data_IF_416654307418
#
_entry.id   IF_416654307418
#
_cell.length_a   1.000
_cell.length_b   1.000
_cell.length_c   1.000
_cell.angle_alpha   90.00
_cell.angle_beta   90.00
_cell.angle_gamma   90.00
#
_symmetry.space_group_name_H-M   'P 1'
#
loop_
_entity.id
_entity.type
_entity.pdbx_description
1 polymer ?
#
# COMPACT_ATOMS: atom_id res chain seq x y z
N UNK A 1 0.99 9.92 29.28
CA UNK A 1 0.45 9.85 27.37
C UNK A 1 0.57 8.42 27.51
N UNK A 2 -0.74 7.53 27.27
CA UNK A 2 -0.71 6.53 26.88
C UNK A 2 -0.76 6.03 25.63
N UNK A 3 0.49 5.57 25.06
CA UNK A 3 0.92 5.90 23.65
C UNK A 3 0.33 4.11 23.33
N UNK A 4 -0.65 3.94 22.30
CA UNK A 4 -1.05 2.56 21.89
C UNK A 4 0.02 1.87 21.37
N UNK A 5 0.80 1.14 22.00
CA UNK A 5 1.89 -0.12 21.75
C UNK A 5 1.35 -1.84 21.03
N UNK A 6 0.32 -1.92 20.80
CA UNK A 6 -1.08 -3.21 21.14
C UNK A 6 0.29 -4.62 20.93
N UNK A 7 0.71 -5.07 20.16
CA UNK A 7 1.68 -6.65 20.53
C UNK A 7 3.30 -5.54 20.17
N UNK A 8 3.51 -5.08 20.03
CA UNK A 8 4.93 -4.27 19.71
C UNK A 8 5.07 -2.86 20.98
N UNK A 9 6.45 -3.16 21.08
CA UNK A 9 6.94 -2.66 22.14
C UNK A 9 7.13 -1.00 21.70
N UNK A 10 6.88 -0.63 20.23
CA UNK A 10 7.11 0.81 20.30
C UNK A 10 6.17 0.68 19.15
N UNK A 11 5.35 1.89 19.21
CA UNK A 11 4.28 2.44 18.86
C UNK A 11 4.37 2.80 17.53
N UNK A 12 5.53 3.30 16.94
CA UNK A 12 5.67 3.46 15.38
C UNK A 12 6.39 1.90 14.78
N UNK A 13 6.62 0.45 15.55
CA UNK A 13 6.57 -0.20 14.86
C UNK A 13 5.41 -1.20 14.50
N UNK A 14 3.78 -0.72 15.77
CA UNK A 14 2.94 -0.93 15.09
C UNK A 14 2.30 -0.36 13.86
N UNK A 15 2.46 1.27 14.11
CA UNK A 15 2.17 1.54 12.56
C UNK A 15 2.80 1.61 11.35
N UNK A 16 3.31 0.93 11.35
CA UNK A 16 4.23 0.52 10.13
C UNK A 16 3.51 -1.12 9.73
N UNK A 17 3.26 -1.99 11.09
CA UNK A 17 2.72 -3.38 10.46
C UNK A 17 1.10 -2.64 10.24
N UNK A 18 0.35 -2.17 11.27
CA UNK A 18 -0.94 -1.37 10.96
C UNK A 18 -0.99 -0.86 9.46
N UNK A 19 -0.77 0.07 8.87
CA UNK A 19 -0.88 0.90 7.46
C UNK A 19 -0.21 -0.82 6.55
N UNK A 20 0.51 -1.21 6.73
CA UNK A 20 0.82 -1.82 5.12
C UNK A 20 -0.46 -2.96 5.16
N UNK A 21 -0.89 -3.58 6.65
CA UNK A 21 -2.56 -4.21 6.23
C UNK A 21 -3.70 -3.77 6.30
N UNK A 22 -3.80 -2.15 6.33
CA UNK A 22 -4.82 -1.39 6.07
C UNK A 22 -4.47 -1.21 4.01
N UNK A 23 -3.38 -1.16 3.64
CA UNK A 23 -3.43 -0.54 2.48
C UNK A 23 -3.88 -1.83 1.73
N UNK A 24 -2.67 -3.51 2.52
CA UNK A 24 -3.47 -4.72 1.30
C UNK A 24 -5.01 -4.91 1.40
N UNK A 25 -5.93 -4.47 2.69
CA UNK A 25 -7.11 -4.90 2.78
C UNK A 25 -7.78 -4.06 2.07
N UNK A 26 -7.92 -2.40 2.30
CA UNK A 26 -8.54 -1.39 1.19
C UNK A 26 -8.18 -1.83 -0.23
N UNK A 27 -6.98 -1.88 -1.06
CA UNK A 27 -7.08 -2.65 -2.19
C UNK A 27 -8.09 -3.97 -2.55
N UNK A 28 -7.72 -4.68 -1.68
CA UNK A 28 -8.61 -6.06 -1.86
C UNK A 28 -10.24 -5.55 -2.06
N UNK A 29 -11.08 -4.69 -0.88
CA UNK A 29 -11.91 -3.94 -1.16
C UNK A 29 -12.68 -3.20 -2.08
N UNK A 30 -11.06 -3.09 -2.72
CA UNK A 30 -11.47 -1.75 -3.71
C UNK A 30 -11.48 -2.81 -5.08
N UNK A 31 -10.97 -3.71 -5.27
CA UNK A 31 -11.18 -5.27 -6.00
C UNK A 31 -12.27 -5.60 -5.84
N UNK A 32 -13.11 -6.16 -4.82
CA UNK A 32 -14.27 -7.15 -4.45
C UNK A 32 -13.76 -8.62 -3.87
N UNK A 33 -12.85 -8.14 -3.32
CA UNK A 33 -12.17 -9.65 -2.86
C UNK A 33 -12.14 -9.53 -1.52
N UNK A 34 -13.59 -10.23 -1.38
CA UNK A 34 -14.55 -10.65 0.24
C UNK A 34 -14.76 -9.30 0.42
N UNK A 35 -15.65 -8.55 0.28
CA UNK A 35 -15.65 -7.06 0.48
C UNK A 35 -15.99 -6.98 1.76
N UNK A 36 -16.87 -7.67 2.03
CA UNK A 36 -17.80 -7.87 3.68
C UNK A 36 -17.24 -7.79 4.61
N UNK A 37 -15.38 -8.26 4.45
CA UNK A 37 -15.12 -8.74 5.61
C UNK A 37 -13.27 -7.64 5.14
N UNK A 38 -13.00 -7.82 3.89
CA UNK A 38 -11.65 -6.58 3.51
C UNK A 38 -12.80 -4.94 4.18
N UNK A 39 -13.40 -4.98 3.90
CA UNK A 39 -13.92 -3.28 3.81
C UNK A 39 -13.97 -3.04 5.75
N UNK A 40 -14.98 -3.76 6.23
CA UNK A 40 -14.82 -3.36 7.73
C UNK A 40 -13.34 -3.59 8.63
N UNK A 41 -12.41 -4.64 7.76
CA UNK A 41 -11.18 -5.23 9.18
C UNK A 41 -10.66 -3.35 8.29
N UNK A 42 -10.63 -3.27 6.88
CA UNK A 42 -9.58 -1.72 6.70
C UNK A 42 -10.34 -1.16 7.22
N UNK A 43 -11.25 -0.41 7.62
CA UNK A 43 -11.92 0.73 8.14
C UNK A 43 -11.46 0.46 9.86
N UNK A 44 -11.35 -0.73 10.52
CA UNK A 44 -11.25 -0.59 11.50
C UNK A 44 -9.23 -0.50 11.73
N UNK A 45 -8.74 -1.07 11.17
CA UNK A 45 -7.52 -0.30 10.93
C UNK A 45 -7.50 1.15 10.37
N UNK A 46 -8.05 1.84 10.23
CA UNK A 46 -7.70 3.07 9.51
C UNK A 46 -8.03 4.08 10.66
N UNK A 47 -9.31 3.39 11.23
CA UNK A 47 -9.59 4.26 13.00
C UNK A 47 -8.27 4.23 14.14
N UNK A 48 -8.04 2.92 14.20
CA UNK A 48 -7.27 2.64 14.76
C UNK A 48 -5.91 3.26 14.68
N UNK A 49 -5.15 3.70 13.35
CA UNK A 49 -4.14 4.65 12.28
C UNK A 49 -4.58 5.70 12.73
N UNK A 50 -5.73 5.94 12.50
CA UNK A 50 -6.08 7.48 13.16
C UNK A 50 -6.26 8.20 14.72
N UNK A 51 -7.04 7.18 15.29
CA UNK A 51 -6.90 6.92 17.00
C UNK A 51 -5.34 6.64 17.40
N UNK A 52 -4.44 6.38 16.76
CA UNK A 52 -2.86 6.45 17.09
C UNK A 52 -2.30 7.70 17.46
N UNK A 53 -3.06 8.80 16.78
CA UNK A 53 -2.44 10.01 16.57
C UNK A 53 -0.94 10.03 16.40
N UNK A 54 -0.11 9.23 15.97
CA UNK A 54 0.99 9.37 15.24
C UNK A 54 1.39 9.86 14.12
N UNK A 55 2.64 10.99 14.17
CA UNK A 55 3.15 11.19 12.87
C UNK A 55 2.89 10.68 11.35
N UNK A 56 3.66 9.23 11.78
CA UNK A 56 4.27 8.22 11.02
C UNK A 56 2.89 7.75 10.35
N UNK A 57 1.27 7.87 10.99
CA UNK A 57 0.56 6.79 10.42
C UNK A 57 -0.65 8.21 10.08
N UNK A 58 -0.47 9.29 10.06
CA UNK A 58 -0.82 10.50 9.19
C UNK A 58 -0.01 10.60 7.81
N UNK A 59 1.26 10.10 7.77
CA UNK A 59 1.90 10.74 6.63
C UNK A 59 1.41 9.46 5.87
N UNK A 60 1.71 8.11 6.49
CA UNK A 60 0.62 6.77 4.96
C UNK A 60 -0.13 7.18 5.04
N UNK A 61 -1.25 7.25 5.86
CA UNK A 61 -2.44 7.52 5.40
C UNK A 61 -2.76 8.75 4.35
N UNK A 62 -2.56 10.08 4.71
CA UNK A 62 -2.23 11.00 3.69
C UNK A 62 -1.51 10.09 2.25
N UNK A 63 -0.24 10.47 2.35
CA UNK A 63 0.41 9.59 1.50
C UNK A 63 -0.35 8.47 0.61
N UNK A 64 -0.92 7.38 0.78
CA UNK A 64 -1.98 7.00 0.45
C UNK A 64 -3.23 7.51 -0.37
N UNK A 65 -4.07 7.92 0.83
CA UNK A 65 -5.04 8.82 0.39
C UNK A 65 -4.90 9.83 -1.10
N UNK A 66 -3.99 10.06 -1.26
CA UNK A 66 -3.67 11.45 -2.47
C UNK A 66 -3.07 10.17 -3.62
N UNK A 67 -2.54 8.92 -3.42
CA UNK A 67 -2.70 8.02 -4.25
C UNK A 67 -3.87 7.58 -4.96
N UNK A 68 -4.96 7.12 -4.07
CA UNK A 68 -6.37 7.06 -4.26
C UNK A 68 -6.68 7.86 -4.99
N UNK A 69 -6.83 9.35 -4.47
CA UNK A 69 -7.60 10.36 -4.90
C UNK A 69 -7.19 10.60 -6.15
N UNK A 70 -5.67 10.73 -6.60
CA UNK A 70 -5.18 11.16 -7.70
C UNK A 70 -5.64 9.67 -9.22
N UNK A 71 -5.83 8.68 -8.24
CA UNK A 71 -6.25 7.15 -9.32
C UNK A 71 -7.92 7.51 -9.71
N UNK A 72 -8.63 8.47 -8.73
CA UNK A 72 -10.03 8.40 -8.84
C UNK A 72 -10.43 9.60 -10.00
N UNK A 73 -9.23 10.57 -9.87
CA UNK A 73 -9.25 11.84 -10.60
C UNK A 73 -8.57 11.16 -12.30
N UNK A 74 -7.83 10.68 -12.42
CA UNK A 74 -6.68 10.92 -13.96
C UNK A 74 -7.30 9.20 -13.81
N UNK A 75 -7.93 8.33 -13.43
CA UNK A 75 -8.48 7.09 -14.24
C UNK A 75 -9.82 6.52 -13.23
N UNK A 76 -10.81 7.23 -13.51
CA UNK A 76 -12.16 6.84 -12.71
C UNK A 76 -12.57 5.70 -13.14
N UNK A 77 -12.20 4.81 -14.62
CA UNK A 77 -12.62 3.87 -15.58
C UNK A 77 -12.01 2.55 -14.51
N UNK A 78 -11.02 2.97 -13.54
CA UNK A 78 -9.84 1.86 -12.94
C UNK A 78 -11.21 1.73 -11.74
N UNK A 79 -11.32 2.28 -11.02
CA UNK A 79 -12.61 2.04 -9.79
C UNK A 79 -13.53 2.33 -9.91
N UNK A 80 -14.55 1.97 -9.32
CA UNK A 80 -16.25 1.29 -9.41
C UNK A 80 -16.89 2.80 -8.28
N UNK A 81 -17.33 3.78 -9.48
CA UNK A 81 -18.04 4.74 -9.44
C UNK A 81 -18.51 4.82 -7.74
N UNK A 82 -19.26 3.94 -7.02
CA UNK A 82 -19.99 3.71 -6.04
C UNK A 82 -18.96 3.53 -4.84
N UNK A 83 -17.62 3.12 -5.33
CA UNK A 83 -17.26 3.13 -4.54
C UNK A 83 -15.88 3.88 -3.81
N UNK A 84 -15.36 5.35 -5.17
CA UNK A 84 -14.84 6.43 -5.45
C UNK A 84 -16.09 7.29 -4.52
N UNK A 85 -17.38 6.70 -4.52
CA UNK A 85 -18.70 8.08 -3.64
C UNK A 85 -18.27 7.11 -1.99
N UNK A 86 -18.20 6.19 -1.74
CA UNK A 86 -18.33 5.83 -0.27
C UNK A 86 -16.52 6.24 0.00
N UNK A 87 -15.77 6.50 -0.55
CA UNK A 87 -14.17 6.84 -0.03
C UNK A 87 -14.44 8.51 -0.11
N UNK A 88 -15.01 8.87 -0.68
CA UNK A 88 -15.54 10.59 -0.58
C UNK A 88 -16.06 10.77 0.37
N UNK A 89 -17.32 9.96 0.48
CA UNK A 89 -18.32 9.93 1.79
C UNK A 89 -17.48 9.55 2.97
N UNK A 90 -17.03 8.76 2.94
CA UNK A 90 -15.77 8.40 4.71
C UNK A 90 -14.83 9.89 4.39
N UNK A 91 -14.29 10.09 3.76
CA UNK A 91 -13.40 11.54 4.15
C UNK A 91 -14.06 12.83 4.36
N UNK A 92 -15.21 12.84 3.78
CA UNK A 92 -15.98 13.93 4.04
C UNK A 92 -16.87 14.10 5.64
N UNK A 93 -17.37 12.86 5.94
CA UNK A 93 -17.62 11.98 7.27
C UNK A 93 -16.17 12.38 8.36
N UNK A 94 -15.46 11.65 8.22
CA UNK A 94 -14.06 12.04 8.89
C UNK A 94 -13.82 13.74 9.11
N UNK A 95 -13.95 14.20 7.67
CA UNK A 95 -13.86 15.61 7.51
C UNK A 95 -14.34 16.42 8.74
N UNK A 96 -15.94 16.40 8.67
CA UNK A 96 -17.00 16.69 9.43
C UNK A 96 -17.02 16.16 10.95
N UNK A 97 -16.31 15.01 11.31
CA UNK A 97 -16.26 14.19 12.58
C UNK A 97 -14.88 15.38 13.27
N UNK A 98 -14.09 15.56 12.34
CA UNK A 98 -12.72 16.36 12.80
C UNK A 98 -13.15 17.75 13.01
N UNK A 99 -13.61 18.17 12.49
CA UNK A 99 -14.75 19.82 12.68
C UNK A 99 -15.60 19.99 14.16
N UNK A 100 -16.32 19.14 14.08
CA UNK A 100 -17.17 18.41 15.08
C UNK A 100 -16.35 18.60 16.35
N UNK A 101 -15.59 17.66 16.26
CA UNK A 101 -14.66 17.26 17.62
C UNK A 101 -13.84 18.35 18.22
N UNK A 102 -12.94 19.24 16.85
CA UNK A 102 -12.84 20.32 17.27
C UNK A 102 -13.75 21.52 17.80
N UNK A 103 -15.04 21.85 17.46
CA UNK A 103 -15.53 22.91 17.91
C UNK A 103 -16.11 22.46 19.16
N UNK A 104 -16.57 20.77 19.33
CA UNK A 104 -17.44 20.62 20.85
C UNK A 104 -15.83 20.52 22.06
N UNK A 105 -14.86 20.34 21.64
CA UNK A 105 -13.43 20.06 22.45
C UNK A 105 -12.40 21.39 21.91
N UNK A 106 -12.31 22.24 22.16
CA UNK A 106 -10.81 23.23 22.06
C UNK A 106 -9.98 22.69 22.12
N UNK A 107 -9.77 22.32 23.26
CA UNK A 107 -8.34 20.96 23.87
C UNK A 107 -7.78 20.15 22.63
N UNK A 108 -8.96 19.72 22.29
CA UNK A 108 -8.67 18.98 20.93
C UNK A 108 -7.73 19.42 19.70
N UNK A 109 -8.69 20.64 19.75
CA UNK A 109 -7.61 21.69 18.47
C UNK A 109 -6.14 22.04 19.34
N UNK A 110 -6.03 22.37 20.28
CA UNK A 110 -4.74 22.40 20.99
C UNK A 110 -3.87 21.09 20.92
N UNK A 111 -4.58 19.92 21.00
CA UNK A 111 -3.82 18.63 20.32
C UNK A 111 -3.03 18.42 19.51
N UNK A 112 -4.14 18.80 18.51
CA UNK A 112 -4.07 17.84 17.47
C UNK A 112 -2.97 19.45 16.58
N UNK A 113 -2.69 20.91 16.79
CA UNK A 113 -1.99 21.94 16.52
C UNK A 113 -0.74 21.54 17.06
N UNK A 114 -0.79 21.24 18.39
CA UNK A 114 0.44 21.08 19.25
C UNK A 114 0.60 19.88 18.40
N UNK A 115 0.60 18.33 17.90
CA UNK A 115 0.76 17.45 17.50
C UNK A 115 1.25 17.88 15.37
N UNK A 116 0.58 18.24 14.98
CA UNK A 116 0.74 19.09 13.79
C UNK A 116 1.88 20.01 13.61
N UNK A 117 2.52 20.42 14.68
CA UNK A 117 3.44 21.44 14.81
C UNK A 117 4.54 20.91 14.92
N UNK A 118 4.18 19.73 15.95
CA UNK A 118 5.79 19.11 16.47
C UNK A 118 6.05 17.72 15.47
N UNK A 119 4.98 17.83 14.51
CA UNK A 119 5.13 16.50 13.42
C UNK A 119 5.60 17.10 12.51
N UNK A 120 5.46 18.60 12.13
CA UNK A 120 5.89 19.26 10.61
C UNK A 120 6.60 20.47 10.66
N UNK A 121 6.87 21.21 12.31
CA UNK A 121 7.73 22.46 12.03
C UNK A 121 8.77 21.88 13.49
N UNK A 122 8.85 21.72 14.52
CA UNK A 122 9.36 21.27 15.43
C UNK A 122 10.32 19.97 15.23
N UNK A 123 9.66 19.24 14.37
CA UNK A 123 10.11 17.76 14.01
C UNK A 123 11.31 18.03 12.97
N UNK A 124 11.19 19.15 12.56
CA UNK A 124 12.35 19.52 12.01
C UNK A 124 13.54 19.93 12.67
N UNK A 125 13.37 21.21 13.50
CA UNK A 125 14.51 22.19 14.50
C UNK A 125 14.83 21.30 15.82
N UNK A 126 14.00 20.08 16.13
CA UNK A 126 14.27 19.56 17.35
C UNK A 126 15.72 18.66 16.89
N UNK A 127 16.68 18.26 18.24
CA UNK A 127 17.35 17.97 18.78
C UNK A 127 17.62 16.69 17.60
N UNK A 128 16.56 15.63 17.87
CA UNK A 128 15.87 14.58 17.10
C UNK A 128 15.99 14.71 15.68
N UNK A 129 15.82 15.51 15.04
CA UNK A 129 15.56 16.28 13.56
C UNK A 129 16.64 16.25 13.18
N UNK A 130 17.42 17.25 14.20
CA UNK A 130 19.11 17.59 13.51
C UNK A 130 19.64 16.26 13.34
N UNK A 131 19.82 15.28 14.25
CA UNK A 131 20.64 14.43 14.41
C UNK A 131 20.05 13.34 13.19
N UNK A 132 18.95 13.34 12.57
CA UNK A 132 18.38 12.65 11.78
C UNK A 132 18.66 12.68 10.50
N UNK A 133 18.79 14.20 10.42
CA UNK A 133 19.30 14.89 9.07
C UNK A 133 20.98 15.16 8.90
N UNK A 134 21.82 14.60 10.26
CA UNK A 134 22.88 14.67 10.13
C UNK A 134 23.47 13.06 10.13
N UNK A 135 22.37 12.43 10.54
CA UNK A 135 22.30 10.47 9.66
C UNK A 135 21.90 10.21 8.32
N UNK A 136 21.40 11.48 8.05
CA UNK A 136 20.97 11.39 6.40
C UNK A 136 21.88 11.46 5.30
N UNK A 137 23.16 12.84 6.07
CA UNK A 137 23.45 13.50 5.52
C UNK A 137 25.24 12.03 5.35
N UNK A 138 25.34 12.06 6.80
CA UNK A 138 26.60 10.67 6.13
C UNK A 138 26.11 9.42 5.52
N UNK A 139 24.90 9.44 5.07
CA UNK A 139 24.40 8.17 4.34
C UNK A 139 24.80 8.15 2.58
N UNK A 140 25.09 9.55 2.50
CA UNK A 140 25.22 10.18 1.28
C UNK A 140 26.31 10.19 1.17
N UNK A 141 27.52 11.20 2.16
CA UNK A 141 28.56 10.83 2.26
C UNK A 141 29.52 9.85 2.11
N UNK A 142 29.21 8.64 2.48
CA UNK A 142 29.37 7.07 2.74
C UNK A 142 29.43 6.69 1.52
N UNK A 143 27.82 6.82 0.75
CA UNK A 143 27.95 6.54 -0.60
C UNK A 143 29.18 7.20 -1.43
N UNK A 144 29.25 8.58 -1.26
CA UNK A 144 30.55 8.75 -2.35
C UNK A 144 31.98 8.52 -1.77
N UNK A 145 32.02 8.29 -0.74
CA UNK A 145 33.51 7.39 -0.04
C UNK A 145 33.87 6.21 -0.67
N UNK A 146 32.61 5.52 -0.59
CA UNK A 146 32.57 4.07 -1.42
C UNK A 146 32.59 4.01 -2.49
N UNK A 147 32.74 5.15 -3.25
CA UNK A 147 32.54 5.30 -4.79
C UNK A 147 31.19 4.16 -5.39
N UNK A 148 29.88 4.97 -4.30
CA UNK A 148 29.25 4.20 -4.89
C UNK A 148 28.45 2.72 -4.66
N UNK A 149 29.67 2.05 -3.86
CA UNK A 149 29.56 0.41 -3.60
C UNK A 149 28.89 0.37 -2.60
N UNK A 150 28.66 1.27 -1.66
CA UNK A 150 28.40 1.43 0.09
C UNK A 150 29.39 0.39 0.58
N UNK A 151 29.36 1.05 1.98
CA UNK A 151 30.07 0.74 3.04
C UNK A 151 29.54 -0.78 3.69
N UNK A 152 28.71 -1.37 3.40
CA UNK A 152 27.91 -2.78 3.78
C UNK A 152 26.92 -2.95 4.31
N UNK A 153 25.95 -3.83 4.41
CA UNK A 153 24.68 -3.87 4.97
C UNK A 153 25.15 -3.94 6.59
N UNK A 154 24.71 -3.01 7.61
CA UNK A 154 24.49 -3.08 9.13
C UNK A 154 26.05 -2.39 9.37
N UNK A 155 26.78 -1.53 8.81
CA UNK A 155 27.89 -1.37 8.76
C UNK A 155 27.53 0.60 9.56
N UNK A 156 26.41 0.82 8.73
CA UNK A 156 25.63 2.51 9.00
C UNK A 156 24.27 2.02 9.55
N UNK A 157 24.00 3.30 10.48
CA UNK A 157 22.50 3.27 10.98
C UNK A 157 22.29 4.84 10.35
N UNK A 158 20.81 4.55 9.21
CA UNK A 158 20.58 6.13 8.81
C UNK A 158 19.16 6.71 9.84
N UNK A 159 18.85 7.57 9.36
CA UNK A 159 17.42 8.04 9.86
C UNK A 159 16.18 7.72 8.78
N UNK A 160 16.50 7.37 7.72
CA UNK A 160 15.48 7.24 6.59
C UNK A 160 16.15 5.77 5.54
N UNK A 161 15.33 5.04 5.30
CA UNK A 161 15.26 3.65 4.40
C UNK A 161 16.38 4.34 3.46
N UNK A 162 16.43 5.45 2.87
CA UNK A 162 16.62 5.56 1.17
C UNK A 162 18.28 6.17 1.25
N UNK A 163 18.39 6.53 2.56
CA UNK A 163 19.78 6.74 2.63
C UNK A 163 20.51 5.79 3.00
N UNK A 164 19.89 5.14 4.05
CA UNK A 164 20.39 3.65 4.63
C UNK A 164 20.78 2.36 3.69
N UNK A 165 20.32 2.57 2.68
CA UNK A 165 19.57 1.70 1.84
C UNK A 165 21.32 2.33 0.57
N UNK A 166 21.32 3.37 0.14
CA UNK A 166 22.35 3.66 -0.53
C UNK A 166 23.76 3.85 0.09
N UNK A 167 23.96 4.59 1.33
CA UNK A 167 24.87 4.34 2.27
C UNK A 167 25.46 2.72 2.26
N UNK A 168 24.59 1.90 2.85
CA UNK A 168 24.98 0.57 2.87
C UNK A 168 25.18 -0.20 2.16
N UNK A 169 24.13 -0.13 0.69
CA UNK A 169 24.53 -1.33 -0.29
C UNK A 169 24.59 -0.98 -1.58
N UNK A 170 24.88 0.85 -1.41
CA UNK A 170 25.37 1.15 -2.43
C UNK A 170 24.58 1.53 -3.92
N UNK A 171 24.51 1.66 -4.84
CA UNK A 171 23.78 1.53 -6.46
C UNK A 171 23.45 0.25 -6.46
N UNK A 172 24.16 -0.42 -6.57
CA UNK A 172 24.21 -2.12 -6.70
C UNK A 172 23.12 -2.54 -6.65
N UNK A 173 23.05 -2.14 -4.99
CA UNK A 173 21.71 -2.63 -4.09
C UNK A 173 20.49 -2.27 -3.61
N UNK A 174 20.92 -0.92 -4.06
CA UNK A 174 19.76 0.07 -4.70
C UNK A 174 18.78 -0.62 -6.30
N UNK A 175 19.40 -0.32 -7.21
CA UNK A 175 19.07 -1.04 -8.15
C UNK A 175 18.17 -2.61 -8.14
N UNK A 176 19.08 -3.42 -7.34
CA UNK A 176 18.33 -4.69 -7.50
C UNK A 176 17.38 -4.73 -6.36
N UNK A 177 17.19 -3.42 -5.50
CA UNK A 177 16.09 -3.46 -5.05
C UNK A 177 15.04 -2.70 -5.65
N UNK A 178 14.92 -1.92 -6.60
CA UNK A 178 14.42 -1.10 -7.42
C UNK A 178 13.48 -2.06 -8.16
N UNK A 179 14.53 -2.80 -8.87
CA UNK A 179 14.01 -4.03 -10.34
C UNK A 179 13.05 -5.20 -8.90
N UNK A 180 13.92 -5.21 -7.65
CA UNK A 180 12.73 -6.40 -6.89
C UNK A 180 11.26 -5.71 -7.12
N UNK A 181 11.29 -4.29 -6.05
CA UNK A 181 10.20 -3.66 -6.32
C UNK A 181 9.30 -3.47 -7.45
N UNK A 182 10.00 -2.86 -8.54
CA UNK A 182 9.39 -3.41 -9.99
C UNK A 182 8.86 -4.21 -10.54
N UNK A 183 9.27 -5.91 -10.03
CA UNK A 183 8.93 -7.14 -10.17
C UNK A 183 7.62 -7.50 -9.34
N UNK A 184 7.77 -7.12 -7.99
CA UNK A 184 6.35 -7.07 -7.02
C UNK A 184 5.60 -6.37 -7.75
N UNK A 185 5.64 -5.18 -8.44
CA UNK A 185 4.26 -4.38 -8.30
C UNK A 185 3.62 -4.32 -9.72
N UNK A 186 4.76 -4.96 -10.84
CA UNK A 186 4.64 -4.88 -12.22
C UNK A 186 3.43 -3.91 -12.90
N UNK A 187 4.61 -2.70 -12.88
CA UNK A 187 3.69 -1.02 -13.25
C UNK A 187 3.27 -1.25 -14.42
N UNK A 188 3.62 -2.56 -15.47
CA UNK A 188 3.33 -2.50 -16.81
C UNK A 188 2.16 -3.35 -16.84
N UNK A 189 1.27 -4.07 -16.29
CA UNK A 189 0.45 -4.84 -16.15
C UNK A 189 -1.11 -4.06 -15.71
N UNK A 190 -2.01 -4.07 -16.91
CA UNK A 190 -3.05 -3.51 -16.41
C UNK A 190 -4.10 -4.18 -15.19
N UNK A 191 -3.59 -5.26 -14.63
CA UNK A 191 -3.82 -6.37 -13.63
C UNK A 191 -3.66 -5.37 -12.66
N UNK A 192 -2.27 -4.76 -12.36
CA UNK A 192 -2.25 -3.48 -11.17
C UNK A 192 -3.35 -2.22 -11.24
N UNK A 193 -4.09 -2.18 -12.10
CA UNK A 193 -4.54 -0.81 -12.06
C UNK A 193 -6.36 -0.84 -12.11
N UNK A 194 -6.68 -2.11 -12.73
CA UNK A 194 -7.87 -2.60 -13.21
C UNK A 194 -8.54 -2.65 -11.31
N UNK A 195 -9.88 -2.13 -11.93
CA UNK A 195 -10.85 -2.12 -11.48
C UNK A 195 -11.49 -3.50 -10.95
N UNK A 196 -12.84 -4.07 -10.23
CA UNK A 196 -13.45 -5.15 -10.12
C UNK A 196 -13.85 -5.53 -11.50
N UNK A 197 -14.53 -4.78 -11.91
CA UNK A 197 -15.25 -5.15 -13.45
C UNK A 197 -14.22 -6.21 -14.25
N UNK A 198 -13.02 -5.42 -14.83
CA UNK A 198 -12.12 -6.08 -15.57
C UNK A 198 -11.60 -7.48 -14.58
N UNK A 199 -11.25 -7.23 -13.37
CA UNK A 199 -10.05 -7.77 -12.46
C UNK A 199 -11.05 -9.16 -12.48
N UNK A 200 -12.26 -9.66 -12.86
CA UNK A 200 -12.76 -10.73 -12.90
C UNK A 200 -12.11 -11.65 -13.97
N UNK A 201 -11.88 -10.79 -15.09
CA UNK A 201 -11.17 -11.63 -16.05
C UNK A 201 -9.95 -12.00 -15.97
N UNK A 202 -9.04 -11.87 -15.03
CA UNK A 202 -7.49 -12.21 -14.35
C UNK A 202 -7.71 -13.04 -13.12
N UNK A 203 -9.13 -13.56 -12.52
CA UNK A 203 -9.05 -14.53 -11.17
C UNK A 203 -8.68 -13.28 -10.62
N UNK A 204 -9.28 -14.10 -9.14
CA UNK A 204 -8.98 -14.02 -7.66
C UNK A 204 -8.06 -13.41 -7.40
N UNK A 205 -6.58 -14.67 -7.71
CA UNK A 205 -5.28 -14.80 -7.28
C UNK A 205 -4.68 -13.57 -7.89
N UNK A 206 -4.69 -13.11 -9.40
CA UNK A 206 -3.87 -12.18 -9.83
C UNK A 206 -4.04 -10.81 -9.35
N UNK A 207 -5.88 -10.74 -8.39
CA UNK A 207 -6.26 -9.55 -7.53
C UNK A 207 -5.81 -9.20 -6.59
N UNK A 208 -5.92 -9.93 -5.69
CA UNK A 208 -4.63 -10.25 -4.68
C UNK A 208 -3.58 -10.26 -4.62
N UNK A 209 -2.87 -10.50 -5.60
CA UNK A 209 -1.60 -10.20 -6.11
C UNK A 209 -1.08 -8.78 -6.12
N UNK A 210 -2.37 -8.04 -6.85
CA UNK A 210 -2.50 -6.77 -7.47
C UNK A 210 -2.29 -5.86 -5.69
N UNK A 211 -3.39 -6.09 -4.86
CA UNK A 211 -2.99 -5.98 -3.89
C UNK A 211 -1.73 -5.91 -2.60
N UNK A 212 -1.31 -7.23 -2.76
CA UNK A 212 -0.10 -7.27 -2.36
C UNK A 212 0.86 -6.40 -3.34
N UNK A 213 0.99 -6.32 -4.51
CA UNK A 213 1.78 -5.46 -4.87
C UNK A 213 1.97 -3.41 -4.58
N UNK A 214 0.54 -3.65 -4.34
CA UNK A 214 0.62 -1.95 -3.86
C UNK A 214 1.16 -2.11 -2.40
N UNK A 215 0.77 -2.94 -1.19
CA UNK A 215 0.87 -2.49 -0.17
C UNK A 215 2.35 -2.67 0.09
N UNK A 216 2.95 -3.45 -0.80
CA UNK A 216 4.67 -3.71 -0.67
C UNK A 216 5.01 -2.38 -1.40
N UNK A 217 4.19 -1.70 -2.34
CA UNK A 217 4.83 -0.20 -2.44
C UNK A 217 4.51 0.63 -1.14
N UNK A 218 3.54 0.72 -0.75
CA UNK A 218 2.93 1.86 0.26
C UNK A 218 3.42 1.57 1.18
N UNK A 219 4.01 0.60 2.06
CA UNK A 219 4.79 0.06 3.13
C UNK A 219 5.91 1.10 3.53
N UNK A 220 6.60 1.13 2.01
CA UNK A 220 7.61 1.70 1.85
C UNK A 220 7.69 3.48 2.21
N UNK A 221 6.67 3.84 1.80
CA UNK A 221 6.11 5.49 2.47
C UNK A 221 6.36 6.02 3.51
N UNK A 222 5.93 5.02 5.01
CA UNK A 222 6.19 5.23 6.08
C UNK A 222 7.51 5.16 6.67
N UNK A 223 8.40 4.43 5.96
CA UNK A 223 9.60 3.37 6.28
C UNK A 223 10.57 4.71 5.18
N UNK A 224 10.97 4.89 4.58
CA UNK A 224 10.87 6.15 4.04
C UNK A 224 11.50 6.96 4.66
N UNK A 225 10.90 7.55 5.79
CA UNK A 225 11.04 8.58 6.73
C UNK A 225 11.54 8.31 8.32
N UNK A 226 11.40 7.14 8.29
CA UNK A 226 11.36 6.82 9.67
C UNK A 226 12.38 5.62 9.59
N UNK A 227 12.61 4.45 9.12
CA UNK A 227 13.47 3.50 8.92
C UNK A 227 14.45 3.51 8.80
N UNK A 228 15.50 3.28 9.74
CA UNK A 228 17.14 3.34 10.00
C UNK A 228 18.12 2.76 8.98
N UNK A 229 17.31 1.44 8.44
CA UNK A 229 18.04 0.19 8.30
C UNK A 229 17.53 -0.14 6.68
N UNK A 230 18.59 -0.59 5.87
CA UNK A 230 18.62 -0.96 4.62
C UNK A 230 17.49 -1.85 4.39
N UNK A 231 17.35 -3.13 5.02
CA UNK A 231 15.62 -3.22 5.01
C UNK A 231 14.58 -2.96 5.01
N UNK A 232 13.74 -3.52 4.22
CA UNK A 232 12.40 -2.24 4.18
C UNK A 232 11.36 -3.35 5.40
N UNK A 233 11.44 -4.95 5.98
CA UNK A 233 11.21 -5.35 6.79
C UNK A 233 10.18 -6.89 6.68
N UNK A 234 9.54 -7.26 7.57
CA UNK A 234 8.99 -8.45 7.08
C UNK A 234 7.49 -8.42 6.49
N UNK A 235 7.38 -7.09 6.69
CA UNK A 235 5.56 -7.01 5.76
C UNK A 235 5.80 -6.48 4.23
N UNK A 236 7.00 -5.62 4.09
CA UNK A 236 7.63 -5.67 2.70
C UNK A 236 7.32 -7.11 2.09
N UNK A 237 8.24 -7.68 2.49
CA UNK A 237 8.86 -9.20 2.12
C UNK A 237 7.29 -10.04 1.79
N UNK A 238 6.47 -10.45 2.87
CA UNK A 238 5.21 -10.56 2.72
C UNK A 238 4.56 -10.10 1.63
N UNK A 239 4.34 -9.08 1.44
CA UNK A 239 3.34 -8.38 0.53
C UNK A 239 3.65 -8.53 -0.79
N UNK A 240 5.58 -8.39 -0.84
CA UNK A 240 6.05 -8.82 -2.28
C UNK A 240 5.95 -9.75 -2.82
N UNK A 241 5.92 -11.35 -1.87
CA UNK A 241 5.62 -12.55 -2.05
C UNK A 241 4.61 -12.62 -2.36
N UNK A 242 3.44 -12.49 -1.76
CA UNK A 242 2.12 -12.34 -2.12
C UNK A 242 1.71 -11.98 -3.51
N UNK A 243 2.11 -10.89 -3.73
CA UNK A 243 1.98 -10.26 -5.47
C UNK A 243 2.88 -11.10 -6.30
N UNK A 244 4.08 -11.72 -5.76
CA UNK A 244 4.91 -12.41 -6.86
C UNK A 244 4.30 -14.13 -6.67
N UNK A 245 3.77 -14.47 -6.17
CA UNK A 245 3.08 -15.86 -5.91
C UNK A 245 2.34 -15.77 -6.94
N UNK A 246 1.41 -14.80 -6.28
CA UNK A 246 -0.48 -15.05 -7.12
C UNK A 246 -0.38 -14.58 -8.52
N UNK A 247 0.63 -13.40 -8.66
CA UNK A 247 0.77 -13.20 -10.58
C UNK A 247 1.72 -14.05 -10.93
N UNK A 248 1.71 -15.22 -10.38
CA UNK A 248 2.97 -16.21 -11.30
C UNK A 248 1.75 -17.64 -11.93
N UNK A 249 0.64 -17.48 -10.85
CA UNK A 249 -0.05 -18.58 -11.09
C UNK A 249 -1.08 -18.37 -12.56
N UNK A 250 -0.99 -19.40 -13.07
CA UNK A 250 -1.74 -19.52 -14.63
C UNK A 250 -2.95 -18.62 -14.16
N UNK A 251 -3.27 -17.87 -15.22
CA UNK A 251 -4.52 -17.74 -15.25
C UNK A 251 -5.94 -18.46 -15.22
N UNK A 252 -6.62 -18.67 -14.23
CA UNK A 252 -7.84 -19.90 -14.93
C UNK A 252 -7.99 -19.65 -16.31
N UNK A 253 -8.03 -20.43 -17.00
CA UNK A 253 -8.26 -21.16 -17.96
C UNK A 253 -10.17 -19.99 -17.95
N UNK A 254 -10.31 -19.09 -18.59
CA UNK A 254 -11.50 -18.65 -18.87
C UNK A 254 -12.33 -20.02 -19.33
N UNK A 255 -13.10 -20.34 -18.84
CA UNK A 255 -14.06 -21.60 -19.37
C UNK A 255 -13.93 -21.58 -20.64
N UNK A 256 -13.17 -22.38 -21.26
CA UNK A 256 -13.03 -22.07 -22.62
C UNK A 256 -14.07 -23.56 -23.19
N UNK A 257 -15.51 -23.66 -22.25
CA UNK A 257 -16.38 -24.52 -22.56
C UNK A 257 -17.71 -23.99 -22.13
N UNK A 258 -17.50 -22.85 -22.23
CA UNK A 258 -19.10 -21.83 -22.72
C UNK A 258 -19.10 -21.64 -24.32
N UNK A 259 -19.62 -23.15 -25.05
CA UNK A 259 -20.19 -22.74 -26.17
C UNK A 259 -18.97 -23.29 -27.27
N UNK A 260 -18.77 -24.46 -26.82
CA UNK A 260 -19.00 -25.09 -28.66
C UNK A 260 -20.56 -25.46 -28.80
N UNK A 261 -21.02 -24.53 -30.12
CA UNK A 261 -22.40 -24.93 -30.60
C UNK A 261 -22.33 -26.47 -30.55
N UNK A 262 -23.32 -27.11 -29.93
CA UNK A 262 -23.92 -28.22 -29.84
C UNK A 262 -23.85 -27.89 -31.82
N UNK A 263 -23.06 -29.13 -32.31
CA UNK A 263 -23.41 -28.93 -33.78
C UNK A 263 -24.80 -29.73 -33.91
N UNK A 264 -25.84 -29.12 -33.74
CA UNK A 264 -26.88 -29.70 -34.27
C UNK A 264 -27.30 -30.73 -35.30
N UNK A 265 -26.97 -32.16 -35.08
CA UNK A 265 -27.08 -32.88 -36.01
C UNK A 265 -28.12 -32.97 -36.60
N UNK A 266 -28.09 -32.17 -37.74
CA UNK A 266 -28.94 -32.06 -39.00
C UNK A 266 -29.86 -33.78 -39.13
N UNK A 267 -30.58 -34.37 -38.15
CA UNK A 267 -31.22 -35.45 -38.52
C UNK A 267 -32.35 -35.07 -40.29
N UNK A 268 -31.54 -36.01 -41.17
CA UNK A 268 -32.32 -35.49 -42.31
C UNK A 268 -33.53 -36.66 -42.00
N UNK A 269 -34.50 -36.19 -42.51
CA UNK A 269 -36.00 -36.76 -42.52
C UNK A 269 -35.41 -38.18 -43.58
N UNK A 270 -35.67 -39.54 -43.15
CA UNK A 270 -35.00 -40.14 -43.75
C UNK A 270 -37.09 -40.53 -44.59
N UNK A 271 -37.25 -40.65 -45.89
CA UNK A 271 -37.88 -40.46 -46.65
C UNK A 271 -38.82 -41.84 -46.50
N UNK A 272 -40.47 -42.37 -46.14
CA UNK A 272 -41.19 -43.43 -46.01
C UNK A 272 -41.12 -44.03 -47.36
N UNK A 273 -40.47 -45.26 -47.75
CA UNK A 273 -40.69 -45.98 -48.90
C UNK A 273 -42.19 -46.41 -48.44
N UNK A 274 -42.96 -45.80 -49.05
CA UNK A 274 -44.21 -46.32 -49.76
C UNK A 274 -44.01 -47.56 -50.84
N UNK A 275 -44.32 -49.09 -50.72
CA UNK A 275 -44.27 -49.67 -52.14
C UNK A 275 -43.90 -51.38 -51.62
#
# INVERSE_FOLDING_TARGET
MVRLTGIFTEPSAYVGFAFGWFVFLLECWLRDILPRRTGPAALALALVLFFSTSSTAYLGLGGYGIIVGLRLLLAPQHLDARKGLTLAGAALALLIAVCALAFLWPAFIDLMSTILRRATIDKQDSESGIQRAFWARIGIDAFFASYGIGIGPGSFRSSSFVTAMLGSTGLIGSLAFLAHLARAFRPLRISTYCGPRLGRQFGENTMIGAAGGWAALCVLIPAAVVSPTCDPGGDFAVFAAISLALRSLPLPRAAAVAQRPSVATWRRPVPAHSG
#
